data_IF_761159031829
#
_entry.id   IF_761159031829
#
_cell.length_a   1.000
_cell.length_b   1.000
_cell.length_c   1.000
_cell.angle_alpha   90.00
_cell.angle_beta   90.00
_cell.angle_gamma   90.00
#
_symmetry.space_group_name_H-M   'P 1'
#
loop_
_entity.id
_entity.type
_entity.pdbx_description
1 polymer ?
#
# COMPACT_ATOMS: atom_id res chain seq x y z
N UNK A 1 -4.51 -20.24 1.52
CA UNK A 1 -4.20 -19.08 2.19
C UNK A 1 -4.83 -17.55 1.25
N UNK A 2 -5.34 -16.94 2.30
CA UNK A 2 -6.02 -15.52 1.80
C UNK A 2 -4.51 -14.68 2.76
N UNK A 3 -4.18 -13.62 1.99
CA UNK A 3 -2.46 -13.30 2.85
C UNK A 3 -3.22 -12.03 3.42
N UNK A 4 -4.80 -11.08 3.39
CA UNK A 4 -5.04 -10.10 4.22
C UNK A 4 -5.23 -10.59 5.57
N UNK A 5 -5.24 -11.92 5.85
CA UNK A 5 -5.23 -12.76 7.18
C UNK A 5 -4.13 -12.79 8.45
N UNK A 6 -3.01 -13.01 7.43
CA UNK A 6 -1.66 -12.61 7.93
C UNK A 6 -1.30 -11.33 8.85
N UNK A 7 -0.58 -11.74 9.91
CA UNK A 7 0.52 -10.45 10.72
C UNK A 7 1.15 -10.01 9.38
N UNK A 8 2.02 -8.40 9.55
CA UNK A 8 1.92 -7.88 9.03
C UNK A 8 3.75 -8.77 9.00
N UNK A 9 4.39 -9.37 9.96
CA UNK A 9 5.53 -9.94 10.24
C UNK A 9 5.29 -11.16 9.24
N UNK A 10 4.38 -11.91 9.29
CA UNK A 10 4.68 -12.98 8.19
C UNK A 10 3.96 -13.02 6.81
N UNK A 11 3.60 -11.39 6.46
CA UNK A 11 3.20 -11.25 5.56
C UNK A 11 5.04 -10.79 4.48
N UNK A 12 6.00 -10.11 5.78
CA UNK A 12 7.06 -10.17 5.32
C UNK A 12 7.86 -11.19 5.24
N UNK A 13 8.43 -11.72 6.06
CA UNK A 13 8.75 -13.02 5.99
C UNK A 13 8.45 -13.66 4.71
N UNK A 14 7.21 -14.41 4.32
CA UNK A 14 6.68 -14.63 3.38
C UNK A 14 7.18 -14.42 2.14
N UNK A 15 7.22 -12.72 1.78
CA UNK A 15 7.50 -12.09 0.78
C UNK A 15 9.03 -12.42 0.25
N UNK A 16 9.52 -12.16 1.79
CA UNK A 16 11.61 -12.00 1.68
C UNK A 16 11.92 -13.73 1.08
N UNK A 17 10.76 -14.65 1.55
CA UNK A 17 11.69 -15.94 1.46
C UNK A 17 10.74 -16.71 -0.07
N UNK A 18 10.30 -15.56 -0.63
CA UNK A 18 9.26 -15.88 -2.57
C UNK A 18 8.83 -16.82 -2.33
N UNK A 19 7.76 -17.23 -0.95
CA UNK A 19 6.98 -18.06 -0.71
C UNK A 19 5.39 -16.89 -1.26
N UNK A 20 5.23 -15.68 -1.36
CA UNK A 20 4.35 -14.73 -1.59
C UNK A 20 5.12 -13.84 -2.67
N UNK A 21 4.61 -13.25 -3.98
CA UNK A 21 5.07 -11.81 -4.27
C UNK A 21 4.34 -10.77 -3.75
N UNK A 22 4.82 -10.05 -3.76
CA UNK A 22 4.26 -8.03 -3.28
C UNK A 22 2.81 -7.85 -4.16
N UNK A 23 2.64 -8.55 -5.29
CA UNK A 23 1.38 -8.89 -5.73
C UNK A 23 0.30 -9.23 -5.68
N UNK A 24 0.59 -10.68 -5.13
CA UNK A 24 -0.14 -11.07 -4.65
C UNK A 24 -0.58 -10.76 -3.27
N UNK A 25 -0.19 -10.60 -2.50
CA UNK A 25 -0.27 -9.64 -1.18
C UNK A 25 -0.94 -8.45 -1.73
N UNK A 26 -0.68 -7.26 -2.53
CA UNK A 26 -1.72 -6.71 -3.14
C UNK A 26 -3.18 -6.81 -3.59
N UNK A 27 -3.13 -8.09 -4.43
CA UNK A 27 -3.94 -8.60 -4.60
C UNK A 27 -5.30 -9.13 -4.02
N UNK A 28 -4.85 -9.83 -2.93
CA UNK A 28 -5.61 -10.33 -1.48
C UNK A 28 -5.85 -8.99 -1.08
N UNK A 29 -5.22 -7.77 -1.07
CA UNK A 29 -6.37 -6.91 -0.31
C UNK A 29 -7.01 -6.47 -1.27
N UNK A 30 -6.65 -5.73 -2.18
CA UNK A 30 -7.54 -5.27 -3.27
C UNK A 30 -8.87 -5.70 -3.15
N UNK A 31 -9.25 -7.51 -3.25
CA UNK A 31 -10.30 -8.49 -3.19
C UNK A 31 -10.83 -7.87 -2.01
N UNK A 32 -10.40 -7.52 -0.92
CA UNK A 32 -10.72 -7.43 0.71
C UNK A 32 -11.75 -6.02 0.73
N UNK A 33 -10.77 -5.05 -0.41
CA UNK A 33 -11.45 -3.48 -0.51
C UNK A 33 -12.80 -3.71 -1.20
N UNK A 34 -12.34 -4.37 -2.58
CA UNK A 34 -13.84 -4.30 -3.62
C UNK A 34 -15.01 -5.19 -3.24
N UNK A 35 -14.78 -6.02 -1.71
CA UNK A 35 -15.72 -6.57 -1.28
C UNK A 35 -16.45 -5.55 -0.12
N UNK A 36 -15.91 -4.81 0.67
CA UNK A 36 -16.45 -3.91 1.72
C UNK A 36 -16.58 -2.51 1.75
N UNK A 37 -15.86 -1.83 0.95
CA UNK A 37 -15.27 -0.46 0.93
C UNK A 37 -16.89 -0.06 0.73
N UNK A 38 -17.44 -0.40 0.08
CA UNK A 38 -18.91 0.35 -0.35
C UNK A 38 -19.41 0.38 1.00
N UNK A 39 -19.75 -0.34 1.89
CA UNK A 39 -20.03 -0.32 3.38
C UNK A 39 -19.44 0.15 4.12
N UNK A 40 -17.79 0.60 4.29
CA UNK A 40 -17.23 0.69 5.13
C UNK A 40 -16.53 1.91 5.05
N UNK A 41 -16.34 2.25 3.44
CA UNK A 41 -15.94 3.75 3.47
C UNK A 41 -14.63 4.10 4.19
N UNK A 42 -13.91 3.31 4.40
CA UNK A 42 -12.21 3.67 4.71
C UNK A 42 -11.46 4.26 4.12
N UNK A 43 -11.45 4.23 3.15
CA UNK A 43 -10.34 4.90 2.29
C UNK A 43 -11.08 6.04 1.62
N UNK A 44 -9.94 7.35 1.89
CA UNK A 44 -10.50 8.53 0.94
C UNK A 44 -9.75 8.95 0.06
N UNK A 45 -8.58 7.56 -0.23
CA UNK A 45 -8.07 7.57 -1.70
C UNK A 45 -8.08 6.26 -2.04
N UNK A 46 -7.81 5.22 -2.88
CA UNK A 46 -7.58 4.30 -2.83
C UNK A 46 -7.54 4.27 -4.66
N UNK A 47 -5.79 4.03 -5.34
CA UNK A 47 -6.13 3.99 -6.59
C UNK A 47 -5.38 2.46 -6.66
N UNK A 48 -6.24 1.52 -7.52
CA UNK A 48 -6.15 0.27 -7.52
C UNK A 48 -4.82 0.01 -8.85
N UNK A 49 -4.91 0.51 -9.96
CA UNK A 49 -3.74 0.65 -10.15
C UNK A 49 -2.15 1.12 -10.24
N UNK A 50 -1.74 2.20 -9.36
CA UNK A 50 -1.09 2.48 -8.85
C UNK A 50 -0.55 1.54 -7.58
N UNK A 51 -1.14 0.99 -7.04
CA UNK A 51 -1.03 0.09 -5.55
C UNK A 51 -0.79 -0.77 -6.20
N UNK A 52 -0.80 -1.61 -7.14
CA UNK A 52 -0.54 -3.25 -8.18
C UNK A 52 0.93 -2.37 -8.99
N UNK A 53 0.96 -1.24 -9.09
CA UNK A 53 2.38 -0.98 -10.08
C UNK A 53 3.63 -1.05 -9.07
N UNK A 54 3.56 -0.19 -8.12
CA UNK A 54 4.37 -0.44 -7.14
C UNK A 54 4.25 -1.61 -6.32
N UNK A 55 3.10 -2.62 -6.09
CA UNK A 55 3.42 -4.36 -5.73
C UNK A 55 4.33 -4.42 -6.63
N UNK A 56 4.23 -4.33 -7.98
CA UNK A 56 5.19 -4.74 -8.87
C UNK A 56 6.89 -4.14 -9.00
N UNK A 57 6.80 -2.87 -8.60
CA UNK A 57 8.51 -2.51 -8.72
C UNK A 57 9.40 -3.09 -7.05
N UNK A 58 8.50 -3.40 -6.32
CA UNK A 58 8.38 -3.90 -5.46
C UNK A 58 9.49 -5.43 -5.24
N UNK A 59 8.35 -6.23 -5.94
CA UNK A 59 9.20 -7.52 -6.67
C UNK A 59 10.07 -7.65 -7.73
N UNK A 60 10.13 -6.47 -8.45
CA UNK A 60 11.22 -6.41 -9.49
C UNK A 60 12.41 -6.12 -8.60
N UNK A 61 12.44 -5.12 -8.10
CA UNK A 61 13.46 -4.53 -6.60
C UNK A 61 13.90 -6.01 -6.03
N UNK A 62 12.94 -7.08 -5.47
CA UNK A 62 13.33 -8.37 -4.47
C UNK A 62 14.44 -9.04 -5.70
N UNK A 63 13.59 -9.46 -7.04
CA UNK A 63 14.40 -10.32 -8.24
C UNK A 63 15.37 -9.17 -8.49
N UNK A 64 15.80 -7.96 -8.48
CA UNK A 64 17.45 -7.82 -8.98
C UNK A 64 18.26 -7.59 -7.74
N UNK A 65 18.31 -9.05 -6.73
CA UNK A 65 19.03 -9.12 -5.54
C UNK A 65 19.28 -8.23 -4.46
N UNK A 66 18.75 -7.00 -5.13
CA UNK A 66 19.51 -5.65 -4.12
C UNK A 66 19.46 -5.76 -2.63
N UNK A 67 19.74 -5.16 -1.53
CA UNK A 67 19.06 -5.65 -0.28
C UNK A 67 17.71 -4.75 0.17
N UNK A 68 16.84 -5.64 0.55
CA UNK A 68 15.31 -5.49 0.95
C UNK A 68 15.49 -4.60 2.43
N UNK A 69 14.48 -3.03 2.36
CA UNK A 69 14.25 -2.66 3.43
C UNK A 69 13.43 -3.49 4.97
N UNK A 70 13.28 -3.22 5.68
CA UNK A 70 12.65 -4.01 7.30
C UNK A 70 10.91 -4.19 6.68
N UNK A 71 10.75 -3.21 6.01
CA UNK A 71 8.89 -3.47 5.54
C UNK A 71 8.84 -4.06 3.88
N UNK A 72 9.51 -4.25 2.92
CA UNK A 72 9.86 -4.37 2.10
C UNK A 72 8.59 -5.41 1.56
N UNK A 73 7.79 -5.00 0.54
CA UNK A 73 6.16 -5.69 0.19
C UNK A 73 5.26 -5.51 0.81
N UNK A 74 5.27 -4.62 2.03
CA UNK A 74 4.43 -4.56 3.15
C UNK A 74 3.25 -3.87 2.43
N UNK A 75 2.08 -3.66 2.20
CA UNK A 75 1.08 -2.88 1.81
C UNK A 75 0.99 -1.87 3.37
N UNK A 76 0.54 -0.81 3.25
CA UNK A 76 0.82 0.50 4.57
C UNK A 76 -0.93 1.47 4.20
N UNK A 77 -1.51 1.56 5.24
CA UNK A 77 -2.15 2.66 5.20
C UNK A 77 -1.67 3.76 5.46
N UNK A 78 -1.97 4.86 4.55
CA UNK A 78 -1.60 6.11 5.72
C UNK A 78 -2.70 7.17 5.53
N UNK A 79 -2.85 7.57 6.79
CA UNK A 79 -4.05 8.54 7.09
C UNK A 79 -3.57 10.14 6.62
N UNK A 80 -4.84 10.14 5.84
CA UNK A 80 -4.88 11.60 5.21
C UNK A 80 -4.98 12.97 5.77
N UNK A 81 -4.11 12.74 7.01
CA UNK A 81 -3.57 14.32 7.36
C UNK A 81 -1.96 13.88 6.67
N UNK A 82 -1.19 12.90 6.77
CA UNK A 82 0.11 12.80 6.30
C UNK A 82 0.20 13.25 4.70
N UNK A 83 1.65 14.22 4.44
CA UNK A 83 1.31 14.16 2.69
C UNK A 83 2.28 13.43 2.47
N UNK A 84 1.67 13.04 0.80
CA UNK A 84 2.24 12.25 0.33
C UNK A 84 2.25 12.62 -1.10
N UNK A 85 3.87 12.13 -1.63
CA UNK A 85 3.80 12.81 -3.24
C UNK A 85 2.91 12.31 -4.05
N UNK A 86 2.34 11.01 -3.90
CA UNK A 86 1.75 10.36 -4.93
C UNK A 86 0.61 10.51 -4.71
N UNK A 87 -0.08 10.86 -3.95
CA UNK A 87 -1.93 10.98 -3.83
C UNK A 87 -2.31 12.26 -2.85
N UNK A 88 -3.61 12.35 -3.10
CA UNK A 88 -3.62 13.95 -2.17
C UNK A 88 -4.11 13.64 -0.79
N UNK A 89 -3.74 14.51 -0.43
CA UNK A 89 -4.08 14.98 1.13
C UNK A 89 -5.01 16.03 1.22
N UNK A 90 -6.58 15.24 1.83
CA UNK A 90 -7.31 15.93 1.72
C UNK A 90 -8.17 16.64 3.36
N UNK A 91 -7.14 16.09 4.40
CA UNK A 91 -6.94 16.56 6.47
C UNK A 91 -8.90 16.28 6.16
N UNK A 92 -9.49 15.40 5.77
CA UNK A 92 -10.75 15.52 5.76
C UNK A 92 -11.97 16.28 5.49
N UNK A 93 -11.87 17.57 4.89
CA UNK A 93 -12.59 18.53 4.91
C UNK A 93 -12.47 18.58 2.72
N UNK A 94 -13.87 19.10 2.55
CA UNK A 94 -13.99 19.33 1.16
C UNK A 94 -13.30 20.22 0.32
N UNK A 95 -12.46 20.97 1.39
CA UNK A 95 -12.18 22.96 0.60
C UNK A 95 -10.35 21.85 -0.18
N UNK A 96 -10.15 20.77 0.62
CA UNK A 96 -8.80 20.23 -0.08
C UNK A 96 -8.68 19.41 -0.37
N UNK A 97 -9.63 18.71 -0.66
CA UNK A 97 -9.89 17.77 -1.57
C UNK A 97 -9.18 17.66 -3.13
N UNK A 98 -8.73 16.73 -3.09
CA UNK A 98 -7.55 16.41 -4.30
C UNK A 98 -6.45 17.39 -4.22
N UNK A 99 -6.28 17.83 -3.33
CA UNK A 99 -4.97 18.58 -3.05
C UNK A 99 -3.92 17.71 -2.75
N UNK A 100 -2.48 17.72 -3.61
CA UNK A 100 -1.62 17.33 -4.15
C UNK A 100 -0.30 18.05 -3.26
N UNK A 101 0.42 17.56 -2.18
CA UNK A 101 1.62 17.85 -1.95
C UNK A 101 3.02 17.52 -2.61
N UNK A 102 4.08 18.35 -2.95
CA UNK A 102 5.12 18.10 -3.36
C UNK A 102 6.52 17.51 -2.44
N UNK A 103 5.72 17.87 -1.56
CA UNK A 103 6.86 17.01 -0.23
C UNK A 103 5.81 15.82 0.29
N UNK A 104 6.68 14.73 1.00
CA UNK A 104 6.57 13.35 1.95
C UNK A 104 6.34 14.23 3.71
N UNK A 105 5.13 14.07 4.48
CA UNK A 105 5.58 13.85 5.62
C UNK A 105 6.85 12.66 5.97
N UNK A 106 7.64 13.09 7.33
CA UNK A 106 8.64 12.35 7.85
C UNK A 106 8.30 10.89 8.17
N UNK A 107 7.14 10.48 8.62
CA UNK A 107 6.67 9.40 8.88
C UNK A 107 6.11 8.69 7.73
N UNK A 108 6.36 9.30 6.29
CA UNK A 108 5.97 8.24 4.55
C UNK A 108 6.89 8.22 4.25
N UNK A 109 8.25 8.49 4.44
CA UNK A 109 9.70 8.50 4.01
C UNK A 109 10.82 7.96 4.37
#
# INVERSE_FOLDING_TARGET
MKPYLLSAKQLIDKVKKSELSSVDVANSFIERIEEFEKDVRAWAFFDKTSFLEKAKEADDWRLSGKPLGPLHGLPIAIKDIFKTEDMPTGYGTPIKEGQRSKNESEVVR
#
